data_IF_573597778367
#
_entry.id   IF_573597778367
#
_cell.length_a   1.000
_cell.length_b   1.000
_cell.length_c   1.000
_cell.angle_alpha   90.00
_cell.angle_beta   90.00
_cell.angle_gamma   90.00
#
_symmetry.space_group_name_H-M   'P 1'
#
loop_
_entity.id
_entity.type
_entity.pdbx_description
1 polymer ?
#
# COMPACT_ATOMS: atom_id res chain seq x y z
N UNK A 1 -22.69 -48.00 -33.82
CA UNK A 1 -23.45 -46.61 -32.46
C UNK A 1 -21.97 -46.56 -31.81
N UNK A 2 -20.88 -45.79 -32.30
CA UNK A 2 -20.17 -45.73 -30.62
C UNK A 2 -19.60 -44.05 -31.48
N UNK A 3 -20.48 -43.30 -30.77
CA UNK A 3 -20.15 -42.24 -30.51
C UNK A 3 -19.20 -42.09 -29.16
N UNK A 4 -18.04 -41.59 -29.70
CA UNK A 4 -16.99 -41.30 -28.26
C UNK A 4 -16.98 -40.12 -28.22
N UNK A 5 -17.15 -39.49 -26.43
CA UNK A 5 -17.02 -38.28 -26.42
C UNK A 5 -15.62 -37.63 -26.88
N UNK A 6 -15.97 -36.51 -27.58
CA UNK A 6 -14.82 -35.69 -27.23
C UNK A 6 -15.33 -34.01 -26.51
N UNK A 7 -14.16 -33.61 -26.17
CA UNK A 7 -14.43 -32.20 -25.28
C UNK A 7 -14.58 -32.36 -23.71
N UNK A 8 -13.22 -32.71 -23.18
CA UNK A 8 -13.75 -32.35 -21.27
C UNK A 8 -12.09 -31.77 -21.33
N UNK A 9 -11.14 -31.96 -22.44
CA UNK A 9 -9.72 -31.51 -21.97
C UNK A 9 -9.48 -29.97 -22.07
N UNK A 10 -10.13 -29.25 -23.29
CA UNK A 10 -10.37 -27.78 -22.91
C UNK A 10 -10.70 -27.15 -21.88
N UNK A 11 -11.93 -28.17 -20.80
CA UNK A 11 -12.45 -27.53 -20.17
C UNK A 11 -11.72 -27.62 -18.61
N UNK A 12 -10.34 -28.50 -18.76
CA UNK A 12 -9.64 -28.86 -17.65
C UNK A 12 -8.08 -27.41 -17.56
N UNK A 13 -8.04 -27.18 -18.92
CA UNK A 13 -6.71 -26.37 -18.97
C UNK A 13 -7.16 -24.77 -18.51
N UNK A 14 -8.76 -24.68 -18.99
CA UNK A 14 -9.60 -23.14 -18.96
C UNK A 14 -9.70 -23.40 -17.18
N UNK A 15 -9.60 -24.30 -17.08
CA UNK A 15 -9.67 -24.09 -15.11
C UNK A 15 -8.44 -23.75 -14.42
N UNK A 16 -7.64 -24.46 -15.12
CA UNK A 16 -6.16 -24.47 -14.55
C UNK A 16 -5.75 -23.06 -14.97
N UNK A 17 -5.48 -22.43 -15.46
CA UNK A 17 -5.57 -21.18 -16.02
C UNK A 17 -6.59 -19.96 -15.38
N UNK A 18 -7.44 -20.01 -15.13
CA UNK A 18 -8.51 -19.38 -13.65
C UNK A 18 -7.75 -19.69 -12.35
N UNK A 19 -7.43 -20.58 -12.03
CA UNK A 19 -6.80 -20.90 -10.72
C UNK A 19 -5.02 -20.34 -10.82
N UNK A 20 -4.39 -20.44 -11.69
CA UNK A 20 -3.11 -19.83 -11.70
C UNK A 20 -3.70 -18.06 -11.57
N UNK A 21 -4.52 -18.12 -12.50
CA UNK A 21 -5.05 -16.13 -12.19
C UNK A 21 -5.48 -15.77 -11.38
N UNK A 22 -5.95 -16.72 -10.66
CA UNK A 22 -5.99 -16.43 -9.32
C UNK A 22 -5.46 -15.88 -7.98
N UNK A 23 -4.11 -17.31 -7.98
CA UNK A 23 -2.87 -17.11 -7.21
C UNK A 23 -2.20 -16.10 -7.62
N UNK A 24 -1.81 -15.51 -9.07
CA UNK A 24 -1.11 -14.20 -9.21
C UNK A 24 -2.09 -12.99 -8.81
N UNK A 25 -3.17 -13.10 -8.75
CA UNK A 25 -4.31 -11.72 -8.49
C UNK A 25 -4.12 -11.77 -7.11
N UNK A 26 -4.33 -13.10 -6.24
CA UNK A 26 -4.28 -12.81 -4.52
C UNK A 26 -2.67 -12.63 -4.17
N UNK A 27 -1.51 -12.37 -5.19
CA UNK A 27 -0.35 -12.27 -5.16
C UNK A 27 0.28 -13.82 -4.16
N UNK A 28 -0.41 -14.99 -4.19
CA UNK A 28 0.22 -15.95 -3.17
C UNK A 28 1.40 -16.78 -3.75
N UNK A 29 1.97 -16.35 -5.13
CA UNK A 29 2.77 -16.83 -6.48
C UNK A 29 4.22 -15.66 -5.72
N UNK A 30 3.36 -14.74 -5.73
CA UNK A 30 4.54 -13.59 -5.42
C UNK A 30 5.03 -13.72 -3.28
N UNK A 31 4.28 -14.35 -2.82
CA UNK A 31 4.56 -14.39 -1.65
C UNK A 31 5.43 -15.55 -1.12
N UNK A 32 5.06 -16.24 -1.96
CA UNK A 32 5.52 -17.91 -1.80
C UNK A 32 7.11 -17.44 -2.60
N UNK A 33 7.42 -16.93 -3.26
CA UNK A 33 8.62 -16.47 -4.08
C UNK A 33 9.41 -15.64 -3.29
N UNK A 34 8.74 -14.83 -2.62
CA UNK A 34 9.99 -14.13 -1.72
C UNK A 34 10.39 -14.48 -0.43
N UNK A 35 9.36 -15.76 0.04
CA UNK A 35 9.73 -16.33 1.24
C UNK A 35 10.89 -17.70 0.75
N UNK A 36 10.47 -17.98 -0.80
CA UNK A 36 11.53 -18.99 -0.91
C UNK A 36 13.16 -18.30 -1.37
N UNK A 37 13.33 -17.15 -1.79
CA UNK A 37 14.45 -16.34 -1.74
C UNK A 37 14.73 -16.00 -0.48
N UNK A 38 14.42 -15.99 0.20
CA UNK A 38 14.32 -15.77 1.90
C UNK A 38 14.96 -16.93 2.26
N UNK A 39 14.62 -17.91 2.28
CA UNK A 39 14.99 -19.30 2.46
C UNK A 39 16.24 -19.66 1.89
N UNK A 40 16.07 -19.28 0.54
CA UNK A 40 17.81 -19.51 -0.67
C UNK A 40 18.78 -18.46 0.22
N UNK A 41 18.49 -17.28 0.40
CA UNK A 41 19.67 -16.13 0.85
C UNK A 41 20.10 -16.94 2.24
N UNK A 42 19.24 -17.42 3.18
CA UNK A 42 19.87 -17.55 4.45
C UNK A 42 21.38 -18.08 4.13
N UNK A 43 22.86 -17.50 5.49
CA UNK A 43 23.51 -18.23 5.54
C UNK A 43 23.48 -19.85 6.10
N UNK A 44 22.77 -19.71 7.11
CA UNK A 44 22.44 -20.78 7.47
C UNK A 44 20.72 -21.13 8.01
N UNK A 45 20.82 -23.14 7.20
CA UNK A 45 19.41 -23.17 6.36
C UNK A 45 18.96 -23.60 7.98
N UNK A 46 17.12 -23.21 8.03
CA UNK A 46 16.47 -23.46 9.44
C UNK A 46 16.51 -24.80 9.73
N UNK A 47 16.43 -25.53 10.94
CA UNK A 47 16.30 -26.82 11.37
C UNK A 47 14.97 -27.57 10.60
N UNK A 48 13.41 -26.26 10.38
CA UNK A 48 12.65 -27.07 10.07
C UNK A 48 12.20 -25.91 8.52
N UNK A 49 12.75 -26.20 7.49
CA UNK A 49 12.13 -24.61 6.38
C UNK A 49 10.89 -24.96 6.42
N UNK A 50 9.87 -25.74 6.78
CA UNK A 50 8.93 -25.79 6.33
C UNK A 50 7.36 -24.74 7.46
N UNK A 51 8.50 -25.11 8.84
CA UNK A 51 8.00 -23.79 10.16
C UNK A 51 8.33 -22.44 9.76
N UNK A 52 9.32 -22.58 8.93
CA UNK A 52 10.33 -20.61 8.54
C UNK A 52 9.02 -20.18 7.78
N UNK A 53 8.72 -20.54 6.34
CA UNK A 53 7.79 -20.78 5.20
C UNK A 53 6.86 -20.22 5.85
N UNK A 54 5.79 -20.59 6.90
CA UNK A 54 4.73 -20.27 7.48
C UNK A 54 4.72 -19.40 8.46
N UNK A 55 5.51 -19.21 9.18
CA UNK A 55 5.97 -17.77 9.78
C UNK A 55 6.03 -16.72 9.16
N UNK A 56 7.12 -16.48 8.30
CA UNK A 56 7.35 -15.36 7.46
C UNK A 56 5.90 -15.11 6.39
N UNK A 57 5.33 -16.23 6.07
CA UNK A 57 3.87 -15.96 5.05
C UNK A 57 3.44 -15.31 6.18
N UNK A 58 2.41 -15.39 7.13
CA UNK A 58 2.14 -14.91 8.09
C UNK A 58 2.39 -13.79 8.59
N UNK A 59 3.70 -13.33 8.63
CA UNK A 59 4.47 -11.99 8.72
C UNK A 59 4.19 -11.13 7.55
N UNK A 60 4.53 -11.51 6.26
CA UNK A 60 4.08 -10.58 4.99
C UNK A 60 2.19 -10.56 4.99
N UNK A 61 1.61 -10.97 5.03
CA UNK A 61 0.43 -10.54 5.09
C UNK A 61 -0.07 -10.16 5.97
N UNK A 62 0.33 -9.77 7.11
CA UNK A 62 0.14 -9.35 8.23
C UNK A 62 0.60 -7.52 7.27
N UNK A 63 1.86 -7.49 7.76
CA UNK A 63 2.83 -6.42 7.25
C UNK A 63 1.69 -5.52 5.97
N UNK A 64 1.15 -6.50 4.46
CA UNK A 64 0.17 -6.27 3.72
C UNK A 64 -1.07 -5.58 3.90
N UNK A 65 -1.72 -5.97 5.19
CA UNK A 65 -2.73 -5.58 5.77
C UNK A 65 -2.80 -4.21 6.40
N UNK A 66 -1.95 -3.67 6.89
CA UNK A 66 -1.11 -3.12 7.62
C UNK A 66 -0.85 -1.57 6.89
N UNK A 67 -0.12 -2.20 5.82
CA UNK A 67 0.26 -1.42 4.77
C UNK A 67 -1.06 -0.66 3.98
N UNK A 68 -2.22 -1.49 3.49
CA UNK A 68 -3.48 -1.11 2.96
C UNK A 68 -4.54 -0.27 4.28
N UNK A 69 -4.31 -0.17 5.01
CA UNK A 69 -4.97 0.13 6.27
C UNK A 69 -4.39 1.64 6.37
N UNK A 70 -2.96 1.48 6.29
CA UNK A 70 -2.30 2.87 6.60
C UNK A 70 -2.30 3.97 5.49
N UNK A 71 -2.53 3.11 4.19
CA UNK A 71 -3.01 4.02 2.37
C UNK A 71 -4.22 4.86 2.69
N UNK A 72 -5.34 3.67 3.00
CA UNK A 72 -6.38 3.88 3.20
C UNK A 72 -6.75 5.52 4.37
N UNK A 73 -5.98 5.27 5.20
CA UNK A 73 -6.32 6.22 6.08
C UNK A 73 -5.55 7.71 5.34
N UNK A 74 -4.51 7.69 4.70
CA UNK A 74 -3.81 8.46 4.14
C UNK A 74 -4.40 9.38 3.30
N UNK A 75 -4.92 8.73 2.35
CA UNK A 75 -6.19 8.79 1.47
C UNK A 75 -7.11 9.79 1.80
N UNK A 76 -7.67 9.36 2.98
CA UNK A 76 -8.85 9.51 3.65
C UNK A 76 -8.15 11.47 4.61
N UNK A 77 -7.17 10.90 4.53
CA UNK A 77 -6.65 12.55 5.34
C UNK A 77 -6.19 13.47 4.57
N UNK A 78 -5.63 13.17 3.13
CA UNK A 78 -5.08 13.91 1.98
C UNK A 78 -7.04 14.25 1.66
N UNK A 79 -8.21 13.58 1.82
CA UNK A 79 -9.09 14.32 1.06
C UNK A 79 -9.48 15.32 2.12
N UNK A 80 -9.47 15.37 3.59
CA UNK A 80 -9.89 16.24 4.19
C UNK A 80 -9.17 17.43 4.49
N UNK A 81 -7.72 17.28 4.51
CA UNK A 81 -6.97 18.81 3.86
C UNK A 81 -7.31 19.51 2.79
N UNK A 82 -7.79 18.65 1.73
CA UNK A 82 -8.46 19.47 0.47
C UNK A 82 -9.63 19.70 0.72
N UNK A 83 -10.33 19.32 0.98
CA UNK A 83 -11.76 20.03 1.70
C UNK A 83 -11.83 21.03 2.64
N UNK A 84 -11.11 21.21 3.76
CA UNK A 84 -10.82 22.18 4.37
C UNK A 84 -9.84 23.30 3.97
N UNK A 85 -8.95 23.11 2.66
CA UNK A 85 -8.51 24.33 1.96
C UNK A 85 -9.03 25.31 1.36
N UNK A 86 -9.95 24.72 0.92
CA UNK A 86 -11.02 25.18 -0.01
C UNK A 86 -12.21 25.94 1.10
N UNK A 87 -12.22 25.11 1.77
CA UNK A 87 -13.41 25.83 2.57
C UNK A 87 -12.52 27.32 3.10
N UNK A 88 -11.37 27.52 3.43
CA UNK A 88 -10.28 28.25 3.95
C UNK A 88 -10.33 29.40 2.59
N UNK A 89 -10.30 29.09 1.09
CA UNK A 89 -10.17 29.70 0.09
C UNK A 89 -11.46 30.41 0.36
N UNK A 90 -12.61 29.46 0.32
CA UNK A 90 -13.89 29.95 0.07
C UNK A 90 -14.26 30.81 1.17
N UNK A 91 -13.86 31.19 2.54
CA UNK A 91 -13.69 31.73 3.62
C UNK A 91 -13.24 33.09 3.36
N UNK A 92 -11.54 32.95 3.09
CA UNK A 92 -10.98 34.28 2.99
C UNK A 92 -11.62 34.95 2.05
N UNK A 93 -12.30 34.51 0.75
CA UNK A 93 -13.13 35.33 -0.44
C UNK A 93 -13.81 35.81 0.01
N UNK A 94 -14.97 35.34 0.94
CA UNK A 94 -15.62 35.96 1.46
C UNK A 94 -15.67 37.24 2.67
N UNK A 95 -14.62 36.84 3.34
CA UNK A 95 -14.07 37.69 4.15
C UNK A 95 -13.33 39.05 3.23
N UNK A 96 -13.12 38.44 1.90
CA UNK A 96 -12.43 39.68 1.22
C UNK A 96 -13.76 40.76 0.27
N UNK A 97 -14.77 40.13 0.11
CA UNK A 97 -15.69 40.79 -0.67
C UNK A 97 -16.98 41.69 0.83
N UNK A 98 -16.77 41.23 2.08
CA UNK A 98 -17.73 41.64 2.83
C UNK A 98 -16.89 42.68 3.64
N UNK A 99 -15.36 42.88 3.28
CA UNK A 99 -14.74 44.19 3.87
C UNK A 99 -13.41 44.68 3.01
N UNK A 100 -13.81 45.62 2.34
CA UNK A 100 -12.31 46.43 1.44
C UNK A 100 -11.94 47.70 2.49
N UNK A 101 -11.26 46.80 3.54
CA UNK A 101 -10.64 47.90 4.61
C UNK A 101 -9.41 46.98 4.78
N UNK A 102 -8.13 47.30 4.61
CA UNK A 102 -6.56 47.38 4.82
C UNK A 102 -6.24 46.31 5.79
N UNK A 103 -5.11 45.87 6.17
CA UNK A 103 -4.43 45.77 6.91
C UNK A 103 -4.69 44.31 8.13
N UNK A 104 -4.42 43.66 7.57
CA UNK A 104 -3.72 42.47 8.53
C UNK A 104 -2.44 41.94 7.56
N UNK A 105 -1.31 41.66 8.17
CA UNK A 105 -0.38 41.10 7.24
C UNK A 105 -0.31 39.59 7.62
N UNK A 106 -0.46 38.71 6.52
CA UNK A 106 -0.02 37.48 6.55
C UNK A 106 1.28 37.32 7.14
N UNK A 107 1.45 36.80 8.60
CA UNK A 107 2.99 36.21 8.60
C UNK A 107 3.37 34.89 7.93
N UNK A 108 4.55 35.22 6.50
CA UNK A 108 5.04 34.19 6.15
C UNK A 108 5.28 32.88 7.00
N UNK A 109 4.45 32.44 6.76
CA UNK A 109 5.19 30.47 7.37
C UNK A 109 6.18 30.72 6.54
N UNK A 110 7.40 30.77 7.20
CA UNK A 110 8.27 30.60 6.53
C UNK A 110 8.84 27.99 6.53
N UNK A 111 7.94 27.38 5.24
CA UNK A 111 8.25 26.24 5.29
C UNK A 111 9.76 25.89 4.49
N UNK A 112 10.52 26.18 6.06
CA UNK A 112 11.86 26.53 5.49
C UNK A 112 12.11 25.23 7.00
N UNK A 113 11.19 24.02 6.80
CA UNK A 113 12.25 23.29 7.41
C UNK A 113 13.62 22.15 6.88
N UNK A 114 14.26 22.97 6.64
CA UNK A 114 15.82 22.38 5.87
C UNK A 114 16.18 22.19 7.65
N UNK A 115 16.52 20.81 8.08
CA UNK A 115 17.75 20.58 8.48
C UNK A 115 17.93 21.20 9.55
N UNK A 116 17.30 20.84 11.14
CA UNK A 116 17.47 20.68 12.43
C UNK A 116 18.74 19.49 12.50
N UNK A 117 20.13 20.19 11.93
CA UNK A 117 20.91 19.52 12.79
C UNK A 117 21.86 19.67 14.23
N UNK A 118 22.13 18.56 14.26
CA UNK A 118 23.23 18.54 15.90
C UNK A 118 22.54 18.83 17.49
N UNK A 119 22.83 17.42 17.76
CA UNK A 119 24.29 17.51 18.91
C UNK A 119 24.45 16.30 19.14
N UNK A 120 25.68 16.70 19.14
CA UNK A 120 26.69 16.61 20.24
C UNK A 120 27.01 15.62 21.11
N UNK A 121 27.99 14.68 21.44
CA UNK A 121 29.48 15.40 21.61
C UNK A 121 30.26 14.04 21.70
N UNK A 122 31.40 14.35 21.43
CA UNK A 122 33.01 14.03 21.75
C UNK A 122 33.11 12.41 21.81
#
# INVERSE_FOLDING_TARGET
MESKPKSCIHSLDNLAEEFEEYLEHTGVVESLTTVLKLLYEMPEKPADPLEFMRTNMTEIVSEREELEELQNENDTVMLQIIELQEEIINMKKKIEELQPIESIAVPQIDTDLKDNNIVSDK
#
